data_IF_308862890459
#
_entry.id   IF_308862890459
#
_cell.length_a   1.000
_cell.length_b   1.000
_cell.length_c   1.000
_cell.angle_alpha   90.00
_cell.angle_beta   90.00
_cell.angle_gamma   90.00
#
_symmetry.space_group_name_H-M   'P 1'
#
loop_
_entity.id
_entity.type
_entity.pdbx_description
1 polymer ?
#
# COMPACT_ATOMS: atom_id res chain seq x y z
N UNK A 1 11.32 13.70 -29.06
CA UNK A 1 11.89 12.83 -27.97
C UNK A 1 11.12 12.27 -27.44
N UNK A 2 11.00 10.83 -27.99
CA UNK A 2 10.34 9.70 -27.14
C UNK A 2 10.70 9.77 -24.89
N UNK A 3 10.51 10.17 -24.14
CA UNK A 3 10.75 10.00 -22.77
C UNK A 3 10.80 8.43 -22.51
N UNK A 4 12.08 7.99 -22.36
CA UNK A 4 12.06 6.40 -22.09
C UNK A 4 11.16 6.00 -20.61
N UNK A 5 10.03 6.24 -20.80
CA UNK A 5 8.70 6.04 -19.83
C UNK A 5 9.29 4.36 -19.78
N UNK A 6 9.27 3.87 -18.34
CA UNK A 6 9.14 2.31 -18.38
C UNK A 6 7.78 2.54 -17.10
N UNK A 7 7.31 1.58 -17.62
CA UNK A 7 5.51 1.16 -17.11
C UNK A 7 5.75 -0.04 -16.35
N UNK A 8 5.34 -0.35 -14.99
CA UNK A 8 6.01 -1.47 -14.21
C UNK A 8 4.18 -2.29 -14.00
N UNK A 9 3.80 -2.98 -14.44
CA UNK A 9 2.80 -3.87 -13.68
C UNK A 9 3.54 -4.59 -12.23
N UNK A 10 3.20 -4.33 -11.20
CA UNK A 10 3.70 -4.86 -10.32
C UNK A 10 2.63 -6.07 -9.48
N UNK A 11 2.26 -6.39 -10.79
CA UNK A 11 1.11 -7.86 -10.26
C UNK A 11 1.99 -9.22 -10.85
N UNK A 12 2.89 -9.60 -10.39
CA UNK A 12 4.02 -10.60 -10.99
C UNK A 12 4.32 -11.42 -9.90
N UNK A 13 4.56 -12.90 -10.23
CA UNK A 13 4.96 -13.47 -8.72
C UNK A 13 6.47 -13.41 -8.68
N UNK A 14 7.63 -13.58 -9.26
CA UNK A 14 8.87 -12.92 -9.17
C UNK A 14 8.90 -11.27 -8.22
N UNK A 15 7.99 -10.60 -8.54
CA UNK A 15 7.77 -9.48 -7.92
C UNK A 15 7.71 -9.02 -6.30
N UNK A 16 6.34 -10.32 -6.34
CA UNK A 16 5.62 -10.47 -5.32
C UNK A 16 6.34 -11.63 -4.07
N UNK A 17 7.47 -12.70 -5.04
CA UNK A 17 8.34 -13.36 -4.00
C UNK A 17 9.17 -12.02 -3.11
N UNK A 18 9.76 -11.17 -3.43
CA UNK A 18 10.54 -9.86 -2.73
C UNK A 18 9.73 -9.65 -1.12
N UNK A 19 8.72 -9.76 -1.10
CA UNK A 19 7.28 -9.64 0.25
C UNK A 19 6.84 -10.46 0.59
N UNK A 20 7.84 -11.67 0.75
CA UNK A 20 7.01 -13.12 1.78
C UNK A 20 7.53 -12.70 2.89
N UNK A 21 8.64 -11.79 3.20
CA UNK A 21 9.05 -12.16 4.19
C UNK A 21 7.65 -10.59 5.30
N UNK A 22 7.96 -9.67 4.69
CA UNK A 22 6.66 -8.63 4.89
C UNK A 22 5.05 -8.64 4.84
N UNK A 23 5.08 -9.84 3.96
CA UNK A 23 3.32 -10.32 3.89
C UNK A 23 3.19 -11.77 5.34
N UNK A 24 4.22 -12.35 5.51
CA UNK A 24 4.45 -13.26 6.66
C UNK A 24 3.85 -12.35 7.64
N UNK A 25 4.79 -11.33 8.20
CA UNK A 25 4.79 -10.26 9.38
C UNK A 25 3.56 -9.48 9.52
N UNK A 26 2.57 -9.78 7.99
CA UNK A 26 1.60 -8.79 8.61
C UNK A 26 0.56 -9.91 8.65
N UNK A 27 0.66 -11.08 8.47
CA UNK A 27 -0.46 -12.01 8.07
C UNK A 27 0.00 -12.57 9.46
N UNK A 28 0.79 -13.01 10.07
CA UNK A 28 0.90 -13.82 11.23
C UNK A 28 1.25 -12.90 12.57
N UNK A 29 1.68 -11.87 12.66
CA UNK A 29 2.80 -11.35 13.84
C UNK A 29 1.74 -9.30 13.68
N UNK A 30 1.09 -9.04 12.25
CA UNK A 30 0.90 -7.89 12.78
C UNK A 30 1.47 -6.64 12.59
N UNK A 31 2.65 -6.92 12.48
CA UNK A 31 3.81 -6.09 12.57
C UNK A 31 3.56 -4.64 11.90
N UNK A 32 3.32 -4.76 10.71
CA UNK A 32 3.03 -3.25 9.98
C UNK A 32 1.62 -2.58 10.27
N UNK A 33 0.43 -3.15 11.31
CA UNK A 33 -0.44 -2.83 12.64
C UNK A 33 -0.40 -1.78 13.30
N UNK A 34 0.82 -2.90 14.45
CA UNK A 34 0.93 -1.84 15.54
C UNK A 34 1.95 -0.75 15.29
N UNK A 35 2.78 -1.23 14.29
CA UNK A 35 4.11 -0.10 14.04
C UNK A 35 3.24 1.57 13.37
N UNK A 36 2.50 1.15 12.35
CA UNK A 36 1.77 2.35 11.46
C UNK A 36 0.59 3.01 12.70
N UNK A 37 0.07 2.09 13.60
CA UNK A 37 -0.73 2.36 14.61
C UNK A 37 -0.07 3.30 15.67
N UNK A 38 0.76 3.17 15.75
CA UNK A 38 1.57 3.66 16.70
C UNK A 38 2.56 4.72 15.86
N UNK A 39 2.92 5.22 14.54
CA UNK A 39 3.43 6.67 14.49
C UNK A 39 2.12 7.25 13.81
N UNK A 40 0.95 6.69 13.62
CA UNK A 40 -0.32 7.76 13.40
C UNK A 40 -0.75 8.03 14.63
N UNK A 41 -0.19 7.64 15.85
CA UNK A 41 -0.62 8.34 17.22
C UNK A 41 0.01 9.49 17.58
N UNK A 42 1.58 9.03 17.51
CA UNK A 42 2.17 10.43 16.99
C UNK A 42 2.01 11.51 15.91
N UNK A 43 1.40 11.18 15.07
CA UNK A 43 1.27 12.07 13.58
C UNK A 43 -0.02 12.95 14.85
N UNK A 44 -0.87 12.46 14.67
CA UNK A 44 -2.51 12.90 15.36
C UNK A 44 -2.16 13.76 16.44
N UNK A 45 -1.35 14.29 17.10
CA UNK A 45 -0.86 15.15 17.62
C UNK A 45 -1.09 16.56 16.96
N UNK A 46 -0.41 16.73 15.66
CA UNK A 46 -0.29 18.14 15.25
C UNK A 46 -1.00 17.53 13.90
N UNK A 47 -1.65 16.54 13.48
CA UNK A 47 -1.70 16.12 11.98
C UNK A 47 -3.12 15.01 11.71
N UNK A 48 -3.86 15.56 11.00
CA UNK A 48 -5.28 14.80 10.34
C UNK A 48 -4.79 13.12 10.01
N UNK A 49 -5.27 12.06 10.99
CA UNK A 49 -4.57 10.75 10.19
C UNK A 49 -5.33 10.53 8.42
N UNK A 50 -4.68 10.16 7.41
CA UNK A 50 -5.51 9.92 6.26
C UNK A 50 -5.68 8.38 5.69
N UNK A 51 -4.62 7.51 6.51
CA UNK A 51 -4.70 6.01 6.50
C UNK A 51 -4.45 5.49 7.88
N UNK A 52 -5.19 4.37 7.71
CA UNK A 52 -6.26 3.37 9.23
C UNK A 52 -5.45 2.18 9.05
N UNK A 53 -4.75 1.38 9.29
CA UNK A 53 -4.13 0.30 9.43
C UNK A 53 -5.33 -0.70 9.92
N UNK A 54 -5.22 -1.77 9.16
CA UNK A 54 -5.91 -2.85 9.99
C UNK A 54 -5.07 -4.05 10.89
N UNK A 55 -5.63 -5.04 11.40
CA UNK A 55 -4.57 -6.32 12.01
C UNK A 55 -3.84 -6.88 10.30
N UNK A 56 -4.49 -6.88 9.47
CA UNK A 56 -4.38 -7.39 8.19
C UNK A 56 -4.36 -6.73 7.03
N UNK A 57 -3.28 -6.56 6.04
CA UNK A 57 -2.95 -5.10 4.99
C UNK A 57 -2.73 -5.59 3.83
N UNK A 58 -3.21 -6.96 3.73
CA UNK A 58 -3.40 -8.03 2.62
C UNK A 58 -4.67 -7.88 2.10
N UNK A 59 -4.63 -7.80 0.42
CA UNK A 59 -5.88 -8.74 -0.08
C UNK A 59 -5.15 -9.83 -0.98
N UNK A 60 -6.56 -10.80 -1.02
CA UNK A 60 -6.25 -12.23 -1.43
C UNK A 60 -6.59 -12.22 -3.18
N UNK A 61 -6.07 -12.22 -3.89
CA UNK A 61 -6.31 -12.26 -5.13
C UNK A 61 -6.34 -13.71 -5.89
N UNK A 62 -7.68 -14.42 -6.41
CA UNK A 62 -7.60 -15.68 -6.98
C UNK A 62 -8.88 -15.45 -8.34
N UNK A 63 -8.59 -15.22 -9.46
CA UNK A 63 -9.32 -15.31 -10.50
C UNK A 63 -9.61 -13.87 -10.62
N UNK A 64 -11.27 -13.87 -10.43
CA UNK A 64 -11.94 -12.02 -10.27
C UNK A 64 -11.68 -12.13 -8.77
N UNK A 65 -11.79 -12.87 -7.31
CA UNK A 65 -11.71 -12.61 -6.24
C UNK A 65 -10.87 -11.58 -5.96
N UNK A 66 -10.69 -10.34 -5.40
CA UNK A 66 -9.87 -9.66 -4.87
C UNK A 66 -10.43 -8.79 -3.23
N UNK A 67 -10.14 -9.68 -2.88
CA UNK A 67 -10.81 -9.48 -0.95
C UNK A 67 -9.97 -9.75 0.20
N UNK A 68 -10.29 -9.27 1.34
CA UNK A 68 -10.03 -8.98 2.34
C UNK A 68 -9.55 -9.76 3.19
N UNK A 69 -8.26 -10.55 4.01
CA UNK A 69 -7.85 -11.16 4.88
C UNK A 69 -8.27 -10.72 6.10
N UNK A 70 -9.25 -12.02 7.04
CA UNK A 70 -9.16 -11.33 8.02
C UNK A 70 -9.29 -12.90 9.33
N UNK A 71 -8.64 -12.46 10.53
CA UNK A 71 -7.98 -13.90 11.01
C UNK A 71 -9.36 -13.90 12.31
N UNK A 72 -10.16 -15.00 12.50
CA UNK A 72 -10.92 -15.03 12.96
C UNK A 72 -11.03 -16.74 14.03
N UNK A 73 -11.01 -16.85 15.16
CA UNK A 73 -10.87 -17.64 16.01
C UNK A 73 -9.37 -18.85 15.38
N UNK A 74 -8.28 -17.69 15.03
CA UNK A 74 -7.20 -18.81 14.80
C UNK A 74 -7.36 -19.62 13.12
N UNK A 75 -8.34 -18.73 12.55
CA UNK A 75 -8.19 -19.27 11.17
C UNK A 75 -8.55 -18.38 10.34
N UNK A 76 -8.08 -17.86 8.81
CA UNK A 76 -7.57 -16.13 7.92
C UNK A 76 -9.56 -17.09 6.87
N UNK A 77 -9.68 -16.03 7.08
CA UNK A 77 -11.08 -16.26 5.98
C UNK A 77 -10.68 -14.92 5.23
N UNK A 78 -11.11 -15.57 3.94
CA UNK A 78 -11.06 -14.25 2.58
C UNK A 78 -12.25 -13.85 2.48
N UNK A 79 -12.74 -12.81 2.92
CA UNK A 79 -13.87 -12.31 3.08
C UNK A 79 -14.90 -12.45 1.38
N UNK A 80 -16.34 -12.52 2.18
CA UNK A 80 -17.40 -12.93 0.77
C UNK A 80 -17.03 -14.14 0.22
N UNK A 81 -16.36 -15.08 0.66
CA UNK A 81 -16.41 -16.32 -0.57
C UNK A 81 -16.26 -17.03 0.98
N UNK A 82 -16.43 -18.26 0.45
CA UNK A 82 -16.01 -20.03 1.01
C UNK A 82 -14.70 -20.06 1.55
N UNK A 83 -13.44 -19.42 0.91
CA UNK A 83 -12.22 -19.75 1.30
C UNK A 83 -11.94 -19.16 2.45
N UNK A 84 -10.89 -20.26 3.37
CA UNK A 84 -10.37 -20.07 4.63
C UNK A 84 -9.26 -20.91 4.47
N UNK A 85 -7.94 -20.93 5.79
CA UNK A 85 -7.04 -21.49 6.13
C UNK A 85 -6.30 -21.42 6.91
N UNK A 86 -6.10 -22.33 7.40
CA UNK A 86 -5.19 -22.20 8.76
C UNK A 86 -3.87 -21.90 8.61
N UNK A 87 -3.62 -21.37 9.51
CA UNK A 87 -1.86 -20.52 9.64
C UNK A 87 -1.17 -21.01 8.70
N UNK A 88 -0.55 -22.49 8.76
CA UNK A 88 0.41 -23.29 8.16
C UNK A 88 -0.17 -23.59 6.32
N UNK A 89 -1.61 -23.48 6.14
CA UNK A 89 -2.07 -23.64 4.90
C UNK A 89 -1.87 -22.25 4.24
N UNK A 90 -2.16 -21.33 4.75
CA UNK A 90 -2.09 -19.73 4.44
C UNK A 90 -0.37 -19.76 4.11
N UNK A 91 0.39 -19.73 5.37
CA UNK A 91 2.27 -19.91 4.60
C UNK A 91 2.28 -20.47 3.61
N UNK A 92 2.08 -21.40 3.32
CA UNK A 92 2.25 -22.37 2.62
C UNK A 92 1.59 -21.81 0.66
N UNK A 93 0.47 -21.08 1.09
CA UNK A 93 -0.32 -20.35 -0.01
C UNK A 93 0.73 -18.56 -0.23
N UNK A 94 1.18 -18.36 0.83
CA UNK A 94 2.21 -17.21 0.36
C UNK A 94 3.46 -17.67 0.09
N UNK A 95 4.30 -19.06 0.34
CA UNK A 95 5.17 -19.52 -0.43
C UNK A 95 5.49 -20.08 -1.95
N UNK A 96 4.05 -20.36 -2.22
CA UNK A 96 4.02 -21.01 -3.13
C UNK A 96 3.37 -20.05 -4.23
N UNK A 97 2.89 -19.68 -3.88
CA UNK A 97 1.36 -18.39 -4.75
C UNK A 97 1.99 -16.97 -4.55
N UNK A 98 3.01 -16.49 -3.92
CA UNK A 98 2.88 -15.05 -3.48
C UNK A 98 2.48 -13.94 -4.54
N UNK A 99 1.61 -14.24 -5.45
CA UNK A 99 1.13 -13.12 -6.46
C UNK A 99 -0.33 -12.81 -5.93
N UNK A 100 -0.96 -13.92 -5.26
CA UNK A 100 -2.50 -14.31 -4.41
C UNK A 100 -2.59 -13.02 -3.57
N UNK A 101 -1.38 -12.76 -3.11
CA UNK A 101 -1.59 -11.44 -2.06
C UNK A 101 -0.85 -10.51 -2.78
N UNK A 102 -1.52 -9.16 -2.35
CA UNK A 102 -1.78 -7.82 -2.55
C UNK A 102 -1.58 -6.84 -1.95
N UNK A 103 -1.30 -5.69 -1.41
CA UNK A 103 -0.95 -4.94 -0.04
C UNK A 103 -1.88 -3.52 -0.61
N UNK A 104 -2.61 -3.28 0.56
CA UNK A 104 -2.87 -2.13 0.56
C UNK A 104 -2.42 -0.89 0.97
N UNK A 105 -3.08 0.03 1.03
CA UNK A 105 -2.47 1.32 1.40
C UNK A 105 -1.04 1.48 2.23
N UNK A 106 -1.09 0.54 3.31
CA UNK A 106 -0.41 0.39 4.12
C UNK A 106 0.96 -0.23 3.37
N UNK A 107 0.92 -1.12 3.28
CA UNK A 107 2.00 -2.12 2.76
C UNK A 107 2.78 -1.49 1.10
N UNK A 108 1.84 -0.89 0.41
CA UNK A 108 1.85 -0.34 -1.10
C UNK A 108 3.47 0.39 -0.87
N UNK A 109 3.52 0.99 -0.25
CA UNK A 109 4.70 1.60 -0.11
C UNK A 109 5.65 1.24 0.28
N UNK A 110 6.27 0.33 0.89
CA UNK A 110 7.03 -0.54 0.96
C UNK A 110 7.29 -1.64 -0.09
N UNK A 111 6.37 -2.22 -0.79
CA UNK A 111 6.54 -2.98 -2.00
C UNK A 111 7.40 -2.28 -3.08
N UNK A 112 6.37 -1.07 -3.21
CA UNK A 112 7.01 -0.15 -4.84
C UNK A 112 9.04 0.19 -4.40
N UNK A 113 9.28 0.78 -3.04
CA UNK A 113 10.71 1.02 -3.15
C UNK A 113 10.78 0.19 -2.90
N UNK A 114 10.65 -1.51 -2.84
CA UNK A 114 11.40 -2.50 -2.63
C UNK A 114 11.71 -3.01 -3.79
N UNK A 115 11.00 -2.98 -5.00
CA UNK A 115 10.95 -3.60 -6.05
C UNK A 115 11.66 -2.88 -7.15
N UNK A 116 11.39 -1.55 -6.73
CA UNK A 116 12.10 -0.35 -7.59
C UNK A 116 12.39 0.88 -6.71
N UNK A 117 13.72 0.56 -6.21
CA UNK A 117 14.25 1.81 -5.36
C UNK A 117 14.19 2.97 -5.78
N UNK A 118 13.68 3.51 -5.19
CA UNK A 118 13.17 5.12 -6.22
C UNK A 118 14.35 6.16 -5.00
N UNK A 119 14.75 7.33 -6.48
CA UNK A 119 15.44 8.56 -5.32
C UNK A 119 13.50 9.79 -4.74
N UNK A 120 12.87 9.94 -5.34
CA UNK A 120 11.65 9.85 -4.91
C UNK A 120 10.20 9.37 -5.10
N UNK A 121 9.25 9.60 -4.56
CA UNK A 121 7.98 9.01 -4.23
C UNK A 121 7.08 10.67 -5.11
N UNK A 122 6.49 10.92 -6.25
CA UNK A 122 5.54 11.60 -6.41
C UNK A 122 4.03 11.17 -6.08
N UNK A 123 3.25 12.40 -5.40
CA UNK A 123 2.44 11.93 -5.15
C UNK A 123 1.33 13.08 -4.60
N UNK A 124 -0.01 12.92 -4.51
CA UNK A 124 -1.29 14.14 -4.06
C UNK A 124 -0.54 14.43 -2.71
N UNK A 125 -1.50 15.58 -1.80
CA UNK A 125 -1.42 16.12 -0.77
C UNK A 125 -2.10 14.99 0.14
N UNK A 126 -2.74 14.26 -0.06
CA UNK A 126 -3.84 12.93 1.07
C UNK A 126 -2.55 12.06 0.95
N UNK A 127 -1.46 11.70 0.08
CA UNK A 127 -0.50 10.84 -0.43
C UNK A 127 0.25 10.92 0.36
N UNK A 128 0.86 11.91 0.18
CA UNK A 128 2.09 12.18 1.16
C UNK A 128 2.31 12.51 2.76
N UNK A 129 0.60 12.79 2.79
CA UNK A 129 -0.06 12.50 4.33
C UNK A 129 0.31 11.13 4.88
N UNK A 130 -0.53 9.86 3.93
CA UNK A 130 -0.11 8.78 5.07
C UNK A 130 1.29 7.92 4.64
N UNK A 131 2.09 9.01 3.80
CA UNK A 131 3.35 8.31 3.74
C UNK A 131 4.53 8.94 4.61
N UNK A 132 3.80 10.09 5.66
CA UNK A 132 4.40 9.89 6.67
C UNK A 132 4.07 9.16 8.01
N UNK A 133 2.67 8.59 7.81
CA UNK A 133 2.79 7.38 8.88
C UNK A 133 3.25 6.39 8.97
N UNK A 134 4.18 6.19 7.40
CA UNK A 134 5.08 5.07 7.10
C UNK A 134 6.01 4.84 7.49
N UNK A 135 6.94 5.85 7.87
CA UNK A 135 8.27 6.29 7.97
C UNK A 135 8.55 5.62 8.85
N UNK A 136 8.44 4.97 10.30
CA UNK A 136 8.92 3.69 10.81
C UNK A 136 8.76 2.60 10.72
N UNK A 137 7.90 2.64 9.55
CA UNK A 137 7.57 1.16 8.70
C UNK A 137 8.25 0.76 7.88
N UNK A 138 8.40 1.63 7.13
CA UNK A 138 10.20 1.72 6.57
C UNK A 138 11.27 1.45 6.91
N UNK A 139 11.26 1.89 7.98
CA UNK A 139 12.89 1.80 8.94
C UNK A 139 13.03 0.44 9.44
N UNK A 140 11.84 -0.02 10.43
CA UNK A 140 11.36 -1.50 10.37
C UNK A 140 11.90 -2.31 9.37
N UNK A 141 11.71 -2.20 7.81
CA UNK A 141 12.17 -3.29 7.00
C UNK A 141 13.22 -3.21 6.38
N UNK A 142 14.36 -2.17 6.88
CA UNK A 142 15.52 -1.34 6.44
C UNK A 142 15.10 -1.32 4.84
N UNK A 143 13.82 -0.79 4.81
CA UNK A 143 13.49 0.17 3.33
C UNK A 143 13.85 1.11 3.21
N UNK A 144 14.48 2.11 2.05
CA UNK A 144 14.60 3.29 1.72
C UNK A 144 13.17 4.00 2.12
N UNK A 145 13.44 5.84 2.30
CA UNK A 145 12.12 6.57 2.37
C UNK A 145 12.32 7.19 1.51
N UNK A 146 11.68 7.42 0.27
CA UNK A 146 12.23 8.18 -0.35
C UNK A 146 11.64 9.74 -0.35
N UNK A 147 12.52 10.49 -1.42
CA UNK A 147 12.10 12.11 -1.02
C UNK A 147 10.49 12.05 -1.54
N UNK A 148 9.78 12.76 -0.61
CA UNK A 148 8.44 12.56 -1.19
C UNK A 148 8.34 14.34 -1.76
N UNK A 149 7.64 14.09 -3.14
CA UNK A 149 7.68 15.39 -3.47
C UNK A 149 5.90 15.68 -4.03
N UNK A 150 5.13 16.51 -3.72
CA UNK A 150 3.70 17.27 -4.41
C UNK A 150 3.92 17.39 -5.80
N UNK A 151 2.92 16.33 -6.52
CA UNK A 151 2.79 16.23 -7.76
C UNK A 151 1.98 17.92 -7.79
N UNK A 152 2.01 18.32 -9.56
CA UNK A 152 1.81 19.91 -9.85
C UNK A 152 0.13 19.48 -9.97
N UNK A 153 -0.85 20.54 -9.29
CA UNK A 153 -1.95 20.36 -9.77
C UNK A 153 -2.37 21.62 -10.88
N UNK A 154 -3.19 20.56 -12.07
CA UNK A 154 -3.21 21.66 -13.02
C UNK A 154 -5.04 22.43 -13.05
N UNK A 155 -5.34 23.28 -13.29
CA UNK A 155 -6.86 23.14 -13.64
C UNK A 155 -6.86 23.39 -15.09
N UNK A 156 -7.59 23.03 -16.32
CA UNK A 156 -8.04 23.77 -17.31
C UNK A 156 -8.83 24.16 -17.56
N UNK A 157 -9.02 25.21 -17.71
CA UNK A 157 -10.07 26.83 -18.17
C UNK A 157 -9.80 27.11 -19.72
N UNK A 158 -11.48 26.18 -20.42
CA UNK A 158 -11.65 27.12 -21.03
C UNK A 158 -11.63 28.34 -21.51
N UNK A 159 -11.75 29.46 -22.47
CA UNK A 159 -11.59 30.99 -22.50
C UNK A 159 -13.26 30.96 -22.80
N UNK A 160 -14.33 30.27 -22.49
CA UNK A 160 -15.32 30.85 -22.25
C UNK A 160 -16.04 30.97 -21.05
N UNK A 161 -14.91 29.86 -20.27
CA UNK A 161 -14.99 29.69 -18.61
C UNK A 161 -14.19 31.40 -17.74
N UNK A 162 -13.30 31.48 -18.55
CA UNK A 162 -12.63 32.25 -18.66
C UNK A 162 -13.33 34.04 -18.57
N UNK A 163 -13.74 34.36 -19.68
CA UNK A 163 -14.85 35.29 -20.01
C UNK A 163 -15.61 35.28 -18.99
N UNK A 164 -16.28 34.43 -18.03
CA UNK A 164 -17.24 34.10 -17.73
C UNK A 164 -16.88 34.93 -16.32
N UNK A 165 -16.02 34.44 -15.52
CA UNK A 165 -15.31 35.24 -14.49
C UNK A 165 -15.21 36.21 -14.52
N UNK A 166 -14.34 36.48 -15.50
CA UNK A 166 -14.27 38.39 -15.74
C UNK A 166 -15.42 39.04 -15.70
N UNK A 167 -16.40 38.80 -15.73
CA UNK A 167 -18.03 39.11 -15.42
C UNK A 167 -18.86 39.10 -14.16
N UNK A 168 -17.90 38.40 -13.17
CA UNK A 168 -18.66 38.63 -11.70
C UNK A 168 -17.68 39.38 -10.98
#
# INVERSE_FOLDING_TARGET
>A
MTNGLIVLIPDHPLLKQQMVKVFSDDLFAHKPFEIVQQTSGKISEAYTAQAFPREINLFYLKDDIRERIEEKEGSFHVLNTTLSFTAEELQSELQNHPERFSPNVILRGIYQETILPNLAFIGGGGELAYWLQLKDLFNHYSVVFPVLVLRNSFLVAEEKWRKKKDQL
#
